data_IF_752077613621
#
_entry.id   IF_752077613621
#
_cell.length_a   1.000
_cell.length_b   1.000
_cell.length_c   1.000
_cell.angle_alpha   90.00
_cell.angle_beta   90.00
_cell.angle_gamma   90.00
#
_symmetry.space_group_name_H-M   'P 1'
#
loop_
_entity.id
_entity.type
_entity.pdbx_description
1 polymer ?
#
# COMPACT_ATOMS: atom_id res chain seq x y z
N UNK A 1 14.41 -6.46 -7.33
CA UNK A 1 14.03 -6.03 -8.82
C UNK A 1 13.84 -4.34 -8.21
N UNK A 2 12.80 -3.60 -7.29
CA UNK A 2 12.64 -2.04 -7.13
C UNK A 2 12.87 -1.62 -6.34
N UNK A 3 14.33 -2.29 -5.13
CA UNK A 3 14.50 -1.08 -4.16
C UNK A 3 13.94 -1.05 -2.85
N UNK A 4 12.59 -1.79 -2.93
CA UNK A 4 11.80 -1.58 -2.05
C UNK A 4 12.00 -2.60 -0.69
N UNK A 5 12.07 -2.49 0.36
CA UNK A 5 12.23 -3.26 1.73
C UNK A 5 11.68 -4.47 1.61
N UNK A 6 11.97 -5.92 1.55
CA UNK A 6 11.57 -6.73 1.28
C UNK A 6 10.51 -6.81 2.53
N UNK A 7 10.41 -6.43 3.91
CA UNK A 7 9.79 -5.91 5.08
C UNK A 7 8.18 -5.65 5.21
N UNK A 8 8.66 -4.51 4.20
CA UNK A 8 7.90 -3.42 3.65
C UNK A 8 6.40 -3.72 3.25
N UNK A 9 7.12 -4.61 2.40
CA UNK A 9 5.98 -5.76 1.32
C UNK A 9 5.03 -6.74 1.87
N UNK A 10 5.89 -7.47 2.56
CA UNK A 10 5.18 -8.38 3.68
C UNK A 10 4.42 -8.13 4.65
N UNK A 11 4.90 -6.79 4.90
CA UNK A 11 4.29 -6.04 5.92
C UNK A 11 2.55 -5.67 5.19
N UNK A 12 2.77 -5.00 4.20
CA UNK A 12 1.61 -4.82 3.33
C UNK A 12 0.85 -5.88 2.79
N UNK A 13 1.19 -7.27 2.51
CA UNK A 13 0.83 -8.56 1.89
C UNK A 13 -0.27 -9.12 3.22
N UNK A 14 0.63 -8.70 4.70
CA UNK A 14 0.19 -9.59 5.39
C UNK A 14 -1.38 -8.73 5.97
N UNK A 15 -1.05 -7.38 5.78
CA UNK A 15 -2.34 -6.23 6.00
C UNK A 15 -3.68 -6.68 4.99
N UNK A 16 -3.16 -6.45 3.91
CA UNK A 16 -4.28 -6.34 3.16
C UNK A 16 -5.01 -7.93 2.70
N UNK A 17 -4.36 -8.97 2.69
CA UNK A 17 -4.87 -9.89 2.47
C UNK A 17 -4.80 -11.17 3.51
N UNK A 18 -3.62 -11.10 4.46
CA UNK A 18 -3.36 -11.91 5.62
C UNK A 18 -3.07 -13.47 4.55
N UNK A 19 -2.51 -13.02 3.39
CA UNK A 19 -1.10 -13.90 2.76
C UNK A 19 -2.29 -14.79 1.41
N UNK A 20 -3.45 -14.62 1.47
CA UNK A 20 -4.60 -15.02 1.03
C UNK A 20 -4.68 -14.56 -0.70
N UNK A 21 -3.81 -15.16 -2.10
CA UNK A 21 -4.13 -14.58 -3.10
C UNK A 21 -5.51 -14.55 -3.91
N UNK A 22 -6.49 -14.62 -3.07
CA UNK A 22 -7.81 -14.98 -3.67
C UNK A 22 -8.68 -14.08 -2.96
N UNK A 23 -8.20 -12.88 -2.30
CA UNK A 23 -9.29 -11.94 -1.46
C UNK A 23 -9.78 -10.54 -2.56
N UNK A 24 -11.31 -10.32 -2.26
CA UNK A 24 -11.98 -9.34 -3.14
C UNK A 24 -11.93 -8.77 -1.71
N UNK A 25 -11.76 -7.20 -1.88
CA UNK A 25 -12.65 -6.42 -1.00
C UNK A 25 -14.07 -6.06 -1.23
N UNK A 26 -14.74 -5.66 -0.42
CA UNK A 26 -16.35 -5.11 -0.44
C UNK A 26 -16.16 -3.68 -2.01
N UNK A 27 -14.68 -2.98 -1.91
CA UNK A 27 -14.58 -2.07 -2.61
C UNK A 27 -13.83 -2.40 -4.06
N UNK A 28 -13.98 -4.29 -4.51
CA UNK A 28 -13.04 -5.11 -5.46
C UNK A 28 -11.85 -4.26 -5.37
N UNK A 29 -11.11 -4.68 -4.83
CA UNK A 29 -9.37 -4.37 -4.58
C UNK A 29 -9.29 -5.82 -4.38
N UNK A 30 -8.22 -6.57 -5.32
CA UNK A 30 -8.24 -7.92 -5.43
C UNK A 30 -6.66 -8.44 -4.94
N UNK A 31 -6.73 -10.31 -4.68
CA UNK A 31 -5.12 -10.06 -4.33
C UNK A 31 -4.43 -9.67 -3.38
N UNK A 32 -3.02 -10.16 -3.45
CA UNK A 32 -1.99 -9.92 -2.24
C UNK A 32 -1.96 -8.84 -1.55
N UNK A 33 -1.97 -7.79 -2.52
CA UNK A 33 -1.56 -6.53 -2.39
C UNK A 33 -2.76 -5.63 -2.29
N UNK A 34 -4.07 -6.22 -2.44
CA UNK A 34 -5.50 -5.67 -2.77
C UNK A 34 -5.72 -4.25 -3.76
N UNK A 35 -5.24 -4.64 -4.74
CA UNK A 35 -4.92 -3.29 -5.59
C UNK A 35 -6.19 -3.42 -6.79
N UNK A 36 -6.57 -1.80 -6.85
CA UNK A 36 -7.51 -1.84 -7.43
C UNK A 36 -7.63 -1.43 -9.00
N UNK A 37 -8.57 -1.88 -9.68
CA UNK A 37 -8.41 -2.45 -11.35
C UNK A 37 -7.77 -1.22 -12.13
N UNK A 38 -8.43 -0.11 -11.66
CA UNK A 38 -7.59 1.62 -12.70
C UNK A 38 -6.02 1.40 -11.56
N UNK A 39 -5.14 0.68 -10.85
CA UNK A 39 -3.96 0.71 -11.06
C UNK A 39 -3.63 -0.59 -11.25
N UNK A 40 -4.30 -1.93 -12.08
CA UNK A 40 -3.40 -2.59 -12.28
C UNK A 40 -3.09 -2.34 -13.72
N UNK A 41 -3.58 -1.60 -14.33
CA UNK A 41 -3.18 -1.48 -16.02
C UNK A 41 -1.77 -0.57 -16.27
N UNK A 42 -1.39 -0.15 -15.07
CA UNK A 42 -0.46 0.91 -15.25
C UNK A 42 1.03 0.18 -14.89
N UNK A 43 0.50 -0.80 -14.32
CA UNK A 43 1.69 -1.97 -14.04
C UNK A 43 1.50 -3.37 -14.97
N UNK A 44 0.83 -3.56 -15.75
CA UNK A 44 0.98 -4.66 -16.77
C UNK A 44 0.43 -5.78 -16.10
N UNK A 45 -0.47 -5.79 -14.83
CA UNK A 45 -1.17 -6.74 -14.20
C UNK A 45 -2.75 -6.97 -14.95
N UNK A 46 -2.52 -8.33 -15.95
CA UNK A 46 -3.75 -8.37 -16.22
C UNK A 46 -4.65 -10.02 -15.62
N UNK A 47 -4.01 -10.35 -14.35
CA UNK A 47 -4.77 -11.33 -13.65
C UNK A 47 -4.75 -10.60 -12.01
N UNK A 48 -5.64 -10.32 -11.24
CA UNK A 48 -5.14 -9.84 -9.98
C UNK A 48 -4.63 -10.70 -9.08
N UNK A 49 -4.95 -12.26 -9.54
CA UNK A 49 -5.11 -13.28 -8.58
C UNK A 49 -3.99 -13.89 -8.69
N UNK A 50 -3.11 -13.51 -9.92
CA UNK A 50 -1.73 -14.13 -9.98
C UNK A 50 -0.89 -13.89 -9.10
N UNK A 51 0.12 -14.46 -8.61
CA UNK A 51 0.75 -14.11 -7.54
C UNK A 51 1.90 -13.27 -7.79
N UNK A 52 2.69 -13.59 -8.84
CA UNK A 52 3.96 -12.64 -9.06
C UNK A 52 3.50 -11.42 -9.75
N UNK A 53 2.31 -11.36 -10.37
CA UNK A 53 1.55 -10.22 -11.26
C UNK A 53 1.46 -9.22 -10.25
N UNK A 54 0.33 -10.02 -9.17
CA UNK A 54 -0.26 -8.93 -8.08
C UNK A 54 1.14 -8.50 -7.13
N UNK A 55 1.69 -9.06 -6.75
CA UNK A 55 3.30 -8.92 -6.03
C UNK A 55 4.56 -7.64 -7.00
N UNK A 56 4.46 -8.21 -8.03
CA UNK A 56 5.01 -7.42 -8.78
C UNK A 56 4.62 -5.68 -9.17
N UNK A 57 3.31 -5.50 -9.29
CA UNK A 57 2.51 -4.78 -9.57
C UNK A 57 2.33 -3.92 -8.22
N UNK A 58 2.11 -4.32 -6.84
CA UNK A 58 1.69 -3.62 -6.10
C UNK A 58 3.29 -3.23 -4.98
N UNK A 59 4.64 -3.79 -5.85
CA UNK A 59 5.69 -3.37 -5.50
C UNK A 59 5.96 -2.36 -5.98
N UNK A 60 5.29 -2.16 -7.04
CA UNK A 60 5.66 -0.78 -8.21
C UNK A 60 4.74 0.23 -7.90
N UNK A 61 3.31 -0.07 -7.16
CA UNK A 61 2.87 0.81 -6.92
C UNK A 61 2.97 1.67 -5.26
N UNK A 62 3.55 0.94 -4.55
CA UNK A 62 4.41 1.36 -3.15
C UNK A 62 5.63 2.28 -3.68
N UNK A 63 6.43 1.73 -5.03
CA UNK A 63 7.64 2.20 -4.92
C UNK A 63 7.23 3.66 -5.14
N UNK A 64 6.14 3.82 -6.24
CA UNK A 64 5.88 5.16 -6.49
C UNK A 64 5.76 6.29 -5.79
N UNK A 65 4.84 5.83 -4.61
CA UNK A 65 4.46 6.47 -3.57
C UNK A 65 5.72 6.80 -2.40
N UNK A 66 6.59 5.90 -2.86
CA UNK A 66 8.39 6.51 -1.81
C UNK A 66 8.84 7.20 -2.55
N UNK A 67 8.65 6.96 -3.92
CA UNK A 67 9.16 7.98 -5.00
C UNK A 67 8.71 9.49 -4.42
N UNK A 68 7.32 9.20 -4.40
CA UNK A 68 6.85 10.67 -4.36
C UNK A 68 7.12 11.29 -2.77
N UNK A 69 7.34 10.88 -2.28
CA UNK A 69 7.23 11.44 -0.50
C UNK A 69 8.96 10.83 -0.34
N UNK A 70 10.17 10.83 -1.12
CA UNK A 70 11.14 10.96 -0.79
C UNK A 70 11.89 9.92 0.02
N UNK A 71 11.01 8.62 -0.10
CA UNK A 71 11.71 7.42 0.63
C UNK A 71 10.90 7.59 1.81
N UNK A 72 10.31 8.61 2.43
CA UNK A 72 9.00 8.26 3.65
C UNK A 72 7.83 7.09 3.68
N UNK A 73 8.29 6.32 4.45
CA UNK A 73 7.68 4.95 4.40
C UNK A 73 6.11 5.38 4.78
N UNK A 74 6.02 5.74 5.64
CA UNK A 74 4.73 6.62 6.59
C UNK A 74 3.41 7.56 5.40
N UNK A 75 4.09 8.17 4.56
CA UNK A 75 3.46 9.28 3.92
C UNK A 75 3.18 8.09 2.64
N UNK A 76 4.00 7.35 2.18
CA UNK A 76 4.11 6.19 1.12
C UNK A 76 2.82 5.19 1.60
N UNK A 77 2.68 4.76 2.73
CA UNK A 77 1.46 3.87 3.48
C UNK A 77 0.20 4.77 3.55
N UNK A 78 0.14 5.69 3.69
CA UNK A 78 -0.83 6.52 3.80
C UNK A 78 -1.22 6.80 2.80
N UNK A 79 -0.87 7.15 1.22
CA UNK A 79 -1.10 7.39 0.01
C UNK A 79 -1.39 5.72 -0.69
N UNK A 80 -1.06 5.11 -0.21
CA UNK A 80 -1.34 3.38 -1.02
C UNK A 80 -2.71 3.19 -0.01
N UNK A 81 -2.94 3.36 1.02
CA UNK A 81 -4.06 3.09 1.49
C UNK A 81 -5.81 3.98 1.06
N UNK A 82 -4.98 5.61 1.37
CA UNK A 82 -6.15 6.38 1.15
C UNK A 82 -5.99 7.15 -0.27
N UNK A 83 -5.16 6.51 -1.40
CA UNK A 83 -4.30 7.61 -2.12
C UNK A 83 -4.28 9.04 -2.39
N UNK A 84 -3.57 9.29 -3.29
CA UNK A 84 -2.35 10.11 -2.95
C UNK A 84 -3.06 11.62 -2.63
N UNK A 85 -4.35 11.86 -3.71
CA UNK A 85 -5.37 12.76 -3.56
C UNK A 85 -6.31 12.86 -2.30
N UNK A 86 -6.46 11.92 -1.48
CA UNK A 86 -6.52 12.40 0.16
C UNK A 86 -5.67 12.81 0.87
N UNK A 87 -3.98 12.20 0.68
CA UNK A 87 -3.06 12.64 1.39
C UNK A 87 -3.15 14.08 1.29
N UNK A 88 -3.30 14.80 -0.04
CA UNK A 88 -3.08 16.01 -0.73
C UNK A 88 -4.21 17.19 -0.02
N UNK A 89 -5.22 16.49 -0.38
CA UNK A 89 -6.62 17.29 0.26
C UNK A 89 -6.62 17.61 1.30
N UNK A 90 -6.26 16.74 2.50
CA UNK A 90 -5.88 16.85 4.04
C UNK A 90 -4.97 17.41 4.51
N UNK A 91 -4.05 17.85 3.66
CA UNK A 91 -2.82 18.71 3.48
C UNK A 91 -1.73 17.92 4.94
N UNK A 92 -1.79 16.75 4.55
CA UNK A 92 -0.50 15.50 4.96
C UNK A 92 0.33 16.28 4.62
N UNK A 93 1.63 16.63 5.32
CA UNK A 93 2.87 16.46 4.95
C UNK A 93 3.85 15.71 5.69
N UNK A 94 3.52 15.11 6.85
CA UNK A 94 4.40 14.30 8.14
C UNK A 94 3.83 13.59 8.37
N UNK A 95 4.24 12.29 9.45
CA UNK A 95 3.60 11.41 10.13
C UNK A 95 2.55 12.04 10.96
N UNK A 96 3.07 13.31 11.78
CA UNK A 96 2.83 14.04 12.82
C UNK A 96 0.91 14.80 12.06
N UNK A 97 0.70 14.41 11.24
CA UNK A 97 -0.57 14.86 10.54
C UNK A 97 -1.61 13.41 10.05
N UNK A 98 -0.92 12.74 10.56
CA UNK A 98 -1.77 10.92 10.28
C UNK A 98 -3.07 11.41 11.28
N UNK A 99 -3.28 11.83 12.25
CA UNK A 99 -4.82 12.25 12.83
C UNK A 99 -5.69 12.56 12.09
N UNK A 100 -5.15 13.65 10.70
CA UNK A 100 -5.93 13.98 9.78
C UNK A 100 -6.22 13.45 8.77
N UNK A 101 -5.83 11.81 8.28
CA UNK A 101 -5.84 10.83 7.68
C UNK A 101 -7.35 10.12 7.82
N UNK A 102 -8.13 9.17 7.00
CA UNK A 102 -9.26 8.66 7.91
C UNK A 102 -9.11 7.23 8.83
N UNK A 103 -10.05 6.94 9.92
CA UNK A 103 -9.45 6.02 11.10
C UNK A 103 -9.02 4.89 10.32
N UNK A 104 -9.36 4.42 9.41
CA UNK A 104 -9.19 2.72 8.35
C UNK A 104 -7.30 3.23 8.68
N UNK A 105 -6.89 4.35 7.48
CA UNK A 105 -6.10 4.80 7.17
C UNK A 105 -4.50 4.63 8.63
N UNK A 106 -4.79 5.39 9.70
CA UNK A 106 -4.75 6.00 10.51
C UNK A 106 -4.24 4.35 11.32
N UNK A 107 -4.96 3.35 11.36
CA UNK A 107 -4.78 2.07 12.07
C UNK A 107 -3.84 1.09 10.88
N UNK A 108 -4.10 1.45 9.72
CA UNK A 108 -3.26 0.59 8.60
C UNK A 108 -1.73 0.91 8.62
N UNK A 109 -1.26 2.63 9.12
CA UNK A 109 -0.20 2.57 9.01
C UNK A 109 0.47 2.56 10.34
N UNK A 110 -1.07 2.36 11.24
CA UNK A 110 0.40 2.25 12.63
C UNK A 110 0.23 0.64 12.93
N UNK A 111 -0.34 -0.31 12.42
CA UNK A 111 -0.10 -1.91 12.14
C UNK A 111 1.15 -2.46 11.62
N UNK A 112 1.57 -1.36 10.42
CA UNK A 112 2.37 -1.55 9.79
C UNK A 112 3.63 -1.19 10.37
N UNK A 113 3.56 0.02 10.34
CA UNK A 113 5.17 0.17 11.38
C UNK A 113 5.66 -0.49 12.92
N UNK A 114 4.54 -0.67 13.72
CA UNK A 114 4.76 -1.40 14.59
C UNK A 114 5.23 -2.89 14.30
N UNK A 115 4.58 -3.66 13.20
CA UNK A 115 5.33 -4.88 12.78
C UNK A 115 6.66 -4.50 12.36
N UNK A 116 6.77 -3.26 11.42
CA UNK A 116 8.38 -3.23 11.03
C UNK A 116 9.15 -3.05 11.90
N UNK A 117 8.81 -2.14 13.10
CA UNK A 117 10.26 -1.52 14.44
C UNK A 117 10.04 -2.74 14.98
N UNK A 118 9.45 -3.75 14.93
CA UNK A 118 9.52 -5.01 16.26
C UNK A 118 10.14 -6.44 15.70
N UNK A 119 10.62 -5.97 14.19
CA UNK A 119 11.52 -7.25 13.70
C UNK A 119 13.00 -6.76 14.09
#
# INVERSE_FOLDING_TARGET
KYGVDKNLVLAIIKHESNFDPNVVSSAGAKGLMQLMDFNSEAYGLTNPFDIDQNINAGVQHIKSYLDLYDGNVELALMAYNAGPGTVSRRGVNSIDDLYKMPQETQNYVTKIMKQLNGN
#
